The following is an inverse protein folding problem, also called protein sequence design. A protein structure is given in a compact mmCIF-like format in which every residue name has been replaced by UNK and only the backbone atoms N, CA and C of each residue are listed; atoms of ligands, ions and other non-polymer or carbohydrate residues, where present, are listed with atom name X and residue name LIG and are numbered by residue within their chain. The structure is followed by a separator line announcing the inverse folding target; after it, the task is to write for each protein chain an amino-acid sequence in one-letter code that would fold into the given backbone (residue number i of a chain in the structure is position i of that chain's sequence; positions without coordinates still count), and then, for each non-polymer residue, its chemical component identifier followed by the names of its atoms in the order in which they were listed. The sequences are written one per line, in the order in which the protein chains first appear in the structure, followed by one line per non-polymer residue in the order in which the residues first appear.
data_IF_754587975686
#
_entry.id   IF_754587975686
#
_cell.length_a   1.000
_cell.length_b   1.000
_cell.length_c   1.000
_cell.angle_alpha   90.00
_cell.angle_beta   90.00
_cell.angle_gamma   90.00
#
_symmetry.space_group_name_H-M   'P 1'
#
loop_
_entity.id
_entity.type
_entity.pdbx_description
1 polymer ?
#
# COMPACT_ATOMS: atom_id res chain seq x y z
N UNK A 1 -30.73 1.37 -32.32
CA UNK A 1 -29.24 0.99 -31.33
C UNK A 1 -29.11 -0.27 -31.27
N UNK A 2 -27.89 -0.72 -31.63
CA UNK A 2 -27.60 -1.98 -30.84
C UNK A 2 -27.06 -2.02 -29.61
N UNK A 3 -27.38 -2.90 -28.68
CA UNK A 3 -26.83 -2.84 -27.15
C UNK A 3 -26.17 -4.03 -27.31
N UNK A 4 -24.68 -3.78 -27.11
CA UNK A 4 -23.32 -4.79 -26.72
C UNK A 4 -23.35 -4.85 -25.03
N UNK A 5 -23.37 -5.94 -23.93
CA UNK A 5 -22.99 -6.37 -22.84
C UNK A 5 -21.09 -6.49 -22.74
N UNK A 6 -20.72 -5.94 -21.80
CA UNK A 6 -19.08 -6.26 -21.46
C UNK A 6 -19.20 -6.82 -20.07
N UNK A 7 -18.94 -7.82 -19.96
CA UNK A 7 -18.99 -8.66 -18.38
C UNK A 7 -17.64 -8.16 -17.57
N UNK A 8 -17.55 -7.82 -16.62
CA UNK A 8 -15.62 -7.00 -16.34
C UNK A 8 -15.64 -8.13 -14.46
N UNK A 9 -15.18 -9.14 -14.71
CA UNK A 9 -14.43 -10.32 -13.54
C UNK A 9 -13.20 -9.69 -12.92
N UNK A 10 -13.00 -8.63 -12.54
CA UNK A 10 -11.40 -8.68 -12.24
C UNK A 10 -12.20 -8.75 -10.59
N UNK A 11 -10.75 -9.44 -9.34
CA UNK A 11 -10.43 -9.57 -8.58
C UNK A 11 -10.24 -8.52 -7.75
N UNK A 12 -10.59 -8.27 -6.40
CA UNK A 12 -10.97 -7.19 -5.71
C UNK A 12 -9.84 -6.17 -5.37
N UNK A 13 -8.74 -6.61 -5.37
CA UNK A 13 -7.40 -6.23 -5.47
C UNK A 13 -6.64 -5.94 -6.73
N UNK A 14 -6.94 -6.34 -7.77
CA UNK A 14 -6.38 -5.47 -8.79
C UNK A 14 -7.27 -4.13 -9.49
N UNK A 15 -5.82 -3.26 -9.53
CA UNK A 15 -6.41 -1.65 -9.98
C UNK A 15 -6.35 -1.90 -11.31
N UNK A 16 -7.57 -1.90 -11.86
CA UNK A 16 -7.55 -1.85 -13.71
C UNK A 16 -7.20 -0.74 -14.08
N UNK A 17 -6.83 0.27 -14.00
CA UNK A 17 -6.06 1.28 -14.59
C UNK A 17 -3.83 0.94 -14.52
N UNK A 18 -3.80 -0.20 -13.82
CA UNK A 18 -2.14 -0.53 -13.62
C UNK A 18 -2.44 -2.02 -14.83
N UNK A 19 -3.41 -2.16 -15.75
CA UNK A 19 -3.55 -3.22 -16.46
C UNK A 19 -3.95 -2.94 -17.67
N UNK A 20 -2.86 -3.78 -18.74
CA UNK A 20 -3.15 -3.20 -20.29
C UNK A 20 -4.64 -3.03 -21.02
N UNK A 21 -5.42 -4.41 -19.94
CA UNK A 21 -7.18 -4.98 -20.50
C UNK A 21 -7.56 -4.01 -20.38
N UNK A 22 -7.67 -2.96 -19.25
CA UNK A 22 -8.54 -2.09 -19.00
C UNK A 22 -8.66 -0.65 -20.49
N UNK A 23 -6.79 -0.46 -20.39
CA UNK A 23 -6.41 -0.19 -21.49
C UNK A 23 -7.34 0.02 -23.04
N UNK A 24 -7.20 -1.47 -23.32
CA UNK A 24 -7.51 -1.85 -24.02
C UNK A 24 -9.01 -1.43 -24.05
N UNK A 25 -9.87 -2.06 -23.46
CA UNK A 25 -11.13 -1.95 -23.16
C UNK A 25 -11.69 -0.48 -23.74
N UNK A 26 -11.06 0.53 -22.87
CA UNK A 26 -10.62 1.59 -23.37
C UNK A 26 -11.06 2.55 -24.61
N UNK A 27 -9.52 1.98 -25.16
CA UNK A 27 -9.54 2.27 -26.98
C UNK A 27 -10.05 1.78 -27.85
N UNK A 28 -10.85 0.59 -26.99
CA UNK A 28 -12.03 -0.51 -27.90
C UNK A 28 -13.14 0.38 -27.72
N UNK A 29 -13.85 1.03 -26.76
CA UNK A 29 -15.01 2.06 -26.51
C UNK A 29 -14.77 3.38 -27.20
N UNK A 30 -13.67 4.31 -27.26
CA UNK A 30 -13.81 4.76 -27.86
C UNK A 30 -13.46 5.09 -29.50
N UNK A 31 -12.99 4.06 -29.76
CA UNK A 31 -13.26 4.22 -31.16
C UNK A 31 -14.65 3.23 -31.80
N UNK A 32 -15.08 3.23 -30.88
CA UNK A 32 -16.85 2.66 -30.89
C UNK A 32 -17.73 3.80 -30.68
N UNK A 33 -17.30 4.79 -29.95
CA UNK A 33 -17.90 6.75 -29.43
C UNK A 33 -18.30 7.28 -31.14
N UNK A 34 -17.39 7.23 -32.12
CA UNK A 34 -18.18 7.77 -33.52
C UNK A 34 -19.05 7.21 -33.94
N UNK A 35 -19.47 5.68 -33.49
CA UNK A 35 -21.16 4.71 -33.95
C UNK A 35 -22.26 5.49 -33.56
N UNK A 36 -23.56 6.25 -33.75
CA UNK A 36 -24.46 6.23 -33.02
C UNK A 36 -25.45 4.84 -33.25
N UNK A 37 -25.19 3.90 -33.96
CA UNK A 37 -25.70 2.96 -34.11
C UNK A 37 -25.62 1.79 -32.72
N UNK A 38 -24.31 2.78 -31.81
CA UNK A 38 -23.92 1.37 -30.69
C UNK A 38 -24.07 2.18 -29.38
N UNK A 39 -24.22 1.12 -28.45
CA UNK A 39 -24.44 1.48 -26.99
C UNK A 39 -23.73 0.13 -26.50
N UNK A 40 -22.87 0.57 -25.20
CA UNK A 40 -22.46 -0.21 -24.32
C UNK A 40 -22.63 -0.37 -23.49
N UNK A 41 -22.91 -1.80 -22.97
CA UNK A 41 -23.45 -1.76 -21.24
C UNK A 41 -22.24 -2.48 -20.42
N UNK A 42 -21.83 -2.23 -19.31
CA UNK A 42 -20.52 -2.43 -18.70
C UNK A 42 -20.93 -2.69 -17.38
N UNK A 43 -20.77 -4.03 -17.00
CA UNK A 43 -21.92 -5.08 -15.81
C UNK A 43 -20.24 -5.15 -15.53
N UNK A 44 -19.93 -4.61 -14.07
CA UNK A 44 -18.54 -5.10 -13.09
C UNK A 44 -19.18 -5.35 -11.77
N UNK A 45 -18.34 -6.16 -10.99
CA UNK A 45 -18.30 -5.86 -9.78
C UNK A 45 -18.69 -4.53 -9.10
N UNK A 46 -19.02 -4.58 -8.13
CA UNK A 46 -19.39 -3.26 -7.06
C UNK A 46 -17.68 -2.61 -6.81
N UNK A 47 -17.11 -3.19 -6.89
CA UNK A 47 -15.67 -2.68 -6.23
C UNK A 47 -14.61 -2.25 -7.23
N UNK A 48 -15.54 -2.52 -8.30
CA UNK A 48 -13.90 -2.24 -9.92
C UNK A 48 -14.89 -1.02 -10.26
N UNK A 49 -16.12 -0.36 -10.22
CA UNK A 49 -16.72 0.34 -10.65
C UNK A 49 -16.49 1.64 -10.60
N UNK A 50 -15.97 2.10 -9.65
CA UNK A 50 -15.24 3.42 -9.38
C UNK A 50 -13.72 3.49 -10.30
N UNK A 51 -12.84 2.65 -10.46
CA UNK A 51 -11.82 2.79 -10.91
C UNK A 51 -11.86 2.47 -12.71
N UNK A 52 -13.06 1.61 -13.03
CA UNK A 52 -13.53 1.69 -14.70
C UNK A 52 -14.18 2.88 -14.70
N UNK A 53 -14.84 3.83 -14.12
CA UNK A 53 -15.42 4.75 -14.60
C UNK A 53 -14.00 6.00 -14.52
N UNK A 54 -12.95 5.89 -13.40
CA UNK A 54 -11.97 6.69 -13.41
C UNK A 54 -10.92 6.48 -14.83
N UNK A 55 -10.85 5.05 -14.92
CA UNK A 55 -10.41 4.69 -16.16
C UNK A 55 -10.44 5.43 -17.66
N UNK A 56 -11.66 4.96 -17.86
CA UNK A 56 -12.75 5.47 -19.20
C UNK A 56 -12.83 7.03 -19.27
N UNK A 57 -12.97 8.06 -18.22
CA UNK A 57 -12.71 9.36 -18.09
C UNK A 57 -11.04 10.07 -18.30
N UNK A 58 -9.93 9.07 -17.98
CA UNK A 58 -8.74 9.53 -18.15
C UNK A 58 -8.71 9.10 -19.41
N UNK A 59 -9.16 8.18 -20.56
CA UNK A 59 -9.09 7.77 -21.45
C UNK A 59 -9.52 8.94 -22.43
N UNK A 60 -10.51 9.19 -22.04
CA UNK A 60 -11.78 10.15 -22.61
C UNK A 60 -12.69 9.99 -23.67
N UNK A 61 -13.66 8.50 -22.98
CA UNK A 61 -14.57 8.00 -23.64
C UNK A 61 -15.18 8.73 -23.49
N UNK A 62 -16.41 9.53 -23.80
CA UNK A 62 -17.52 9.63 -24.05
C UNK A 62 -18.72 9.08 -22.91
N UNK A 63 -19.08 9.76 -22.00
CA UNK A 63 -19.81 9.12 -20.71
C UNK A 63 -21.53 8.46 -21.43
N UNK A 64 -22.03 9.50 -22.64
CA UNK A 64 -23.12 9.12 -23.13
C UNK A 64 -22.93 7.75 -24.41
N UNK A 65 -21.98 7.40 -24.06
CA UNK A 65 -21.92 6.43 -25.25
C UNK A 65 -21.51 4.86 -24.73
N UNK A 66 -21.82 4.82 -23.11
CA UNK A 66 -21.77 3.95 -22.52
C UNK A 66 -22.64 3.82 -21.09
N UNK A 67 -22.67 2.74 -20.50
CA UNK A 67 -23.49 2.66 -19.09
C UNK A 67 -23.03 1.42 -18.31
N UNK A 68 -22.40 1.53 -16.97
CA UNK A 68 -21.85 1.28 -16.25
C UNK A 68 -22.86 0.45 -15.02
N UNK A 69 -23.30 -1.07 -15.12
CA UNK A 69 -23.88 -1.32 -14.24
C UNK A 69 -23.01 -2.39 -13.10
N UNK A 70 -23.42 -1.84 -12.00
CA UNK A 70 -22.66 -2.42 -10.54
C UNK A 70 -23.68 -2.84 -9.65
N UNK A 71 -23.45 -3.72 -8.89
CA UNK A 71 -24.18 -3.84 -7.60
C UNK A 71 -23.73 -2.67 -6.43
N UNK A 72 -24.66 -2.28 -5.90
CA UNK A 72 -24.68 -0.97 -4.95
C UNK A 72 -23.62 -1.10 -3.74
N UNK A 73 -23.11 -2.85 -3.02
CA UNK A 73 -22.99 -3.23 -2.07
C UNK A 73 -22.00 -4.01 -2.26
N UNK A 74 -20.71 -4.15 -1.74
CA UNK A 74 -20.07 -4.90 -1.83
C UNK A 74 -20.47 -6.23 -0.52
N UNK A 75 -20.03 -7.44 -1.39
CA UNK A 75 -20.41 -8.59 -0.82
C UNK A 75 -19.91 -8.62 1.01
N UNK A 76 -21.14 -9.11 1.91
CA UNK A 76 -20.30 -9.44 3.32
C UNK A 76 -18.73 -9.95 3.41
N UNK A 77 -18.47 -11.45 2.83
CA UNK A 77 -17.57 -12.33 2.75
C UNK A 77 -16.49 -11.14 2.31
N UNK A 78 -16.42 -10.18 1.46
CA UNK A 78 -15.82 -9.73 1.06
C UNK A 78 -15.08 -8.51 1.88
N UNK A 79 -15.78 -8.27 2.85
CA UNK A 79 -15.19 -6.81 3.09
C UNK A 79 -14.64 -7.78 5.14
N UNK A 80 -15.52 -9.20 5.19
CA UNK A 80 -14.14 -9.63 6.26
C UNK A 80 -13.22 -10.35 5.55
N UNK A 81 -12.96 -10.66 4.20
CA UNK A 81 -11.53 -10.75 3.76
C UNK A 81 -10.56 -9.23 4.03
N UNK A 82 -11.22 -8.41 3.42
CA UNK A 82 -10.28 -6.97 3.50
C UNK A 82 -9.72 -6.33 4.62
N UNK A 83 -10.72 -7.17 5.96
CA UNK A 83 -10.56 -6.88 7.43
C UNK A 83 -9.81 -7.92 7.41
N UNK A 84 -9.38 -8.92 7.50
CA UNK A 84 -8.86 -9.87 7.59
C UNK A 84 -7.01 -9.40 7.21
N UNK A 85 -7.34 -9.37 5.84
CA UNK A 85 -5.86 -8.53 5.24
C UNK A 85 -5.20 -7.64 5.83
N UNK A 86 -6.32 -6.30 6.28
CA UNK A 86 -5.49 -5.18 6.87
C UNK A 86 -5.16 -5.54 8.39
N UNK A 87 -5.87 -6.66 8.81
CA UNK A 87 -5.68 -6.80 10.25
C UNK A 87 -4.10 -7.76 10.19
N UNK A 88 -3.83 -8.08 9.63
CA UNK A 88 -1.99 -9.02 8.91
C UNK A 88 -1.37 -8.11 8.76
N UNK A 89 -1.59 -6.82 7.73
CA UNK A 89 -0.75 -5.62 7.17
C UNK A 89 -0.17 -5.00 8.32
N UNK A 90 -1.00 -4.95 9.55
CA UNK A 90 -0.91 -3.69 10.61
C UNK A 90 0.54 -4.37 11.25
N UNK A 91 1.28 -3.69 11.44
CA UNK A 91 2.61 -3.51 11.68
C UNK A 91 2.35 -3.62 12.92
N UNK A 92 3.03 -5.22 13.70
CA UNK A 92 3.24 -5.10 14.97
C UNK A 92 4.09 -4.21 16.09
N UNK A 93 3.11 -3.56 16.95
CA UNK A 93 3.54 -2.37 17.64
C UNK A 93 5.13 -3.52 18.92
N UNK A 94 5.90 -3.32 18.27
CA UNK A 94 6.98 -3.91 19.29
C UNK A 94 6.33 -3.34 20.49
N UNK A 95 6.54 -4.45 21.46
CA UNK A 95 6.29 -4.27 22.58
C UNK A 95 6.75 -3.20 23.53
N UNK A 96 6.21 -2.83 24.49
CA UNK A 96 7.23 -1.50 25.63
C UNK A 96 8.63 -2.05 26.11
N UNK A 97 8.58 -3.59 25.89
CA UNK A 97 9.89 -3.95 26.26
C UNK A 97 11.07 -4.37 25.59
N UNK A 98 10.81 -4.35 24.14
CA UNK A 98 11.24 -4.51 22.90
C UNK A 98 12.15 -2.85 22.77
N UNK A 99 11.11 -1.77 23.06
CA UNK A 99 11.75 -0.49 22.86
C UNK A 99 12.75 -0.33 24.28
N UNK A 100 12.48 -0.66 24.95
CA UNK A 100 13.59 -0.51 26.31
C UNK A 100 14.48 -1.41 26.26
N UNK A 101 14.58 -2.38 25.55
CA UNK A 101 15.71 -3.39 24.80
C UNK A 101 16.42 -2.40 24.11
N UNK A 102 15.72 -2.21 22.93
CA UNK A 102 16.23 -1.70 21.65
C UNK A 102 16.88 -0.28 22.13
N UNK A 103 16.46 0.85 23.13
CA UNK A 103 17.53 1.95 23.63
C UNK A 103 18.30 1.63 24.32
N UNK A 104 18.53 0.50 25.62
CA UNK A 104 19.52 0.17 26.12
C UNK A 104 20.49 -0.21 25.40
N UNK A 105 20.23 -1.31 24.65
CA UNK A 105 21.34 -1.27 23.02
C UNK A 105 22.07 -0.18 22.67
N UNK A 106 21.05 0.85 22.34
CA UNK A 106 22.01 2.45 21.77
C UNK A 106 22.62 3.42 22.37
N UNK A 107 22.28 2.73 23.88
CA UNK A 107 22.94 3.84 24.57
C UNK A 107 24.52 3.18 25.01
N UNK A 108 24.46 1.70 25.43
CA UNK A 108 25.72 0.89 25.35
C UNK A 108 26.71 1.00 24.11
N UNK A 109 26.22 1.52 22.99
CA UNK A 109 27.55 1.74 22.08
C UNK A 109 27.71 3.10 21.99
N UNK A 110 26.43 3.78 22.02
CA UNK A 110 26.93 5.58 22.20
C UNK A 110 28.21 5.79 22.96
N UNK A 111 28.21 5.24 24.35
CA UNK A 111 29.00 4.93 25.70
C UNK A 111 30.10 4.23 25.61
N UNK A 112 30.01 3.09 24.69
CA UNK A 112 31.40 2.69 23.90
C UNK A 112 32.51 3.43 23.55
N UNK A 113 31.64 3.82 22.13
CA UNK A 113 32.37 5.01 21.51
C UNK A 113 32.90 6.14 22.40
N UNK A 114 32.42 6.68 23.07
CA UNK A 114 33.04 7.79 23.90
C UNK A 114 34.40 7.42 25.02
N UNK A 115 34.28 6.07 25.03
CA UNK A 115 35.23 5.27 25.74
C UNK A 115 36.45 4.91 25.00
N UNK A 116 35.90 4.48 24.01
CA UNK A 116 37.25 4.50 22.88
C UNK A 116 37.89 5.80 22.23
N UNK A 117 36.53 6.62 22.03
CA UNK A 117 37.54 7.67 21.69
C UNK A 117 38.63 8.37 22.69
N UNK A 118 38.29 8.12 24.18
CA UNK A 118 39.15 8.62 25.39
C UNK A 118 40.07 7.82 25.64
N UNK A 119 40.20 6.60 25.40
CA UNK A 119 41.08 5.34 25.40
C UNK A 119 42.22 5.88 24.36
N UNK A 120 41.32 6.11 23.26
CA UNK A 120 42.99 6.47 21.78
C UNK A 120 43.55 7.60 21.98
N UNK A 121 42.74 8.22 23.04
CA UNK A 121 44.02 9.72 23.26
C UNK A 121 44.35 9.30 24.58
N UNK A 122 44.52 8.78 25.32
CA UNK A 122 44.71 8.36 27.07
C UNK A 122 45.70 7.56 26.72
N UNK A 123 47.15 7.88 26.32
CA UNK A 123 48.37 7.12 26.19
C UNK A 123 49.00 7.65 28.23
N UNK A 124 48.09 7.10 28.93
CA UNK A 124 48.75 7.06 30.77
C UNK A 124 47.92 7.20 31.63
N UNK A 125 48.83 6.83 32.34
CA UNK A 125 48.54 5.42 33.20
C UNK A 125 47.00 5.90 34.50
N UNK A 126 47.26 7.66 34.29
CA UNK A 126 46.36 7.79 35.28
C UNK A 126 44.57 7.51 34.83
N UNK A 127 44.23 7.49 33.75
CA UNK A 127 42.88 7.26 33.34
C UNK A 127 42.29 5.72 33.70
N UNK A 128 43.01 5.23 34.03
CA UNK A 128 42.71 3.59 35.14
C UNK A 128 41.69 3.86 36.30
N UNK A 129 41.63 5.03 36.88
CA UNK A 129 40.35 5.24 38.08
C UNK A 129 39.53 5.30 38.00
N UNK A 130 38.83 6.13 37.05
CA UNK A 130 37.44 6.35 37.12
C UNK A 130 36.70 5.03 36.05
N UNK A 131 37.63 4.13 35.80
CA UNK A 131 37.23 2.69 34.78
C UNK A 131 36.98 1.88 36.51
N UNK A 132 37.63 1.36 37.46
CA UNK A 132 37.05 1.01 38.82
C UNK A 132 36.00 1.40 39.01
N UNK A 133 35.61 2.95 39.48
CA UNK A 133 34.03 3.18 39.76
C UNK A 133 33.49 3.44 38.72
N UNK A 134 33.36 3.11 37.80
CA UNK A 134 32.32 3.08 36.78
C UNK A 134 31.64 1.32 36.41
N UNK A 135 32.50 0.31 37.04
CA UNK A 135 32.34 -1.19 37.21
C UNK A 135 31.85 -1.48 38.62
N UNK A 136 31.46 -0.39 39.64
CA UNK A 136 30.94 -0.66 40.77
C UNK A 136 29.32 -0.44 40.49
N UNK A 137 29.09 0.80 39.63
CA UNK A 137 27.36 1.16 39.86
C UNK A 137 27.09 0.25 38.81
N UNK A 138 26.98 -1.03 38.07
CA UNK A 138 26.59 -1.66 37.20
C UNK A 138 26.07 -2.96 38.07
#
# INVERSE_FOLDING_TARGET
MKHYGIFLAYAPTVDLRNQGLGRYLAAFLKGAADRDDLHFVLVCPSWSGKELQALLASEGVPRDRYEIRSPGQKPIVLRGFEAYQAYQKRPRKKPLRQRLIDWSHQTRVAAMRRIEERLAQAYSFSALLPLLLGLVIL
#
